data_IF_982514958665
#
_entry.id   IF_982514958665
#
_cell.length_a   1.000
_cell.length_b   1.000
_cell.length_c   1.000
_cell.angle_alpha   90.00
_cell.angle_beta   90.00
_cell.angle_gamma   90.00
#
_symmetry.space_group_name_H-M   'P 1'
#
loop_
_entity.id
_entity.type
_entity.pdbx_description
1 polymer ?
#
# COMPACT_ATOMS: atom_id res chain seq x y z
N UNK A 1 -0.25 -4.46 -0.07
CA UNK A 1 0.21 -6.02 -0.09
C UNK A 1 1.48 -5.63 0.29
N UNK A 2 2.51 -6.14 1.40
CA UNK A 2 3.77 -6.40 1.60
C UNK A 2 4.73 -7.41 1.16
N UNK A 3 5.42 -7.70 0.50
CA UNK A 3 6.25 -8.26 0.16
C UNK A 3 7.88 -8.30 0.72
N UNK A 4 8.37 -9.65 0.50
CA UNK A 4 9.93 -9.71 1.58
C UNK A 4 9.98 -10.94 0.19
N UNK A 5 11.23 -11.06 0.01
CA UNK A 5 12.05 -11.85 -0.99
C UNK A 5 10.90 -12.27 -2.35
N UNK A 6 9.76 -11.80 -2.54
CA UNK A 6 8.98 -12.08 -3.74
C UNK A 6 7.41 -12.89 -2.99
N UNK A 7 7.64 -13.08 -1.70
CA UNK A 7 6.88 -13.69 -1.02
C UNK A 7 5.55 -12.33 -0.19
N UNK A 8 4.00 -12.90 -0.29
CA UNK A 8 3.49 -11.48 0.36
C UNK A 8 3.61 -11.63 1.79
N UNK A 9 3.76 -11.54 1.99
CA UNK A 9 3.85 -11.00 4.14
C UNK A 9 3.04 -10.84 4.55
N UNK A 10 2.24 -9.99 4.25
CA UNK A 10 1.38 -8.84 4.86
C UNK A 10 0.19 -8.07 4.08
N UNK A 11 -1.06 -8.09 4.05
CA UNK A 11 -1.91 -7.45 3.55
C UNK A 11 -2.98 -6.33 4.52
N UNK A 12 -2.50 -5.60 4.22
CA UNK A 12 -3.70 -4.14 4.67
C UNK A 12 -4.54 -3.44 3.84
N UNK A 13 -6.00 -3.39 3.79
CA UNK A 13 -7.01 -2.87 2.87
C UNK A 13 -7.79 -1.53 3.61
N UNK A 14 -8.31 -0.44 2.93
CA UNK A 14 -8.83 0.50 3.51
C UNK A 14 -10.55 0.79 2.20
N UNK A 15 -10.76 1.63 2.88
CA UNK A 15 -11.92 2.16 2.21
C UNK A 15 -11.53 3.48 1.10
N UNK A 16 -11.64 3.93 -0.18
CA UNK A 16 -11.60 4.97 -0.53
C UNK A 16 -12.40 6.02 -0.07
N UNK A 17 -11.79 7.45 -0.04
CA UNK A 17 -12.47 8.32 0.14
C UNK A 17 -13.87 8.77 -0.84
N UNK A 18 -14.43 9.51 -0.82
CA UNK A 18 -15.26 9.90 -2.33
C UNK A 18 -14.36 11.12 -2.71
N UNK A 19 -14.46 10.91 -4.26
CA UNK A 19 -14.07 11.68 -4.58
C UNK A 19 -14.33 13.36 -4.57
N UNK A 20 -13.22 14.26 -4.29
CA UNK A 20 -13.43 15.86 -4.72
C UNK A 20 -14.54 15.87 -6.23
N UNK A 21 -14.42 17.36 -5.65
CA UNK A 21 -15.59 18.17 -6.73
C UNK A 21 -14.72 17.91 -8.71
N UNK A 22 -13.73 17.64 -9.06
CA UNK A 22 -13.37 17.25 -9.94
C UNK A 22 -12.96 16.61 -10.42
N UNK A 23 -13.84 15.42 -9.56
CA UNK A 23 -13.72 13.74 -9.68
C UNK A 23 -12.10 12.98 -9.11
N UNK A 24 -11.67 13.35 -8.65
CA UNK A 24 -9.79 13.08 -7.87
C UNK A 24 -10.31 12.39 -6.57
N UNK A 25 -9.58 11.59 -6.42
CA UNK A 25 -9.77 10.93 -4.82
C UNK A 25 -8.51 11.10 -4.30
N UNK A 26 -8.24 11.18 -3.29
CA UNK A 26 -6.52 11.54 -2.68
C UNK A 26 -7.13 10.46 -1.38
N UNK A 27 -6.16 9.40 -1.10
CA UNK A 27 -5.89 8.51 -0.23
C UNK A 27 -4.40 8.25 0.47
N UNK A 28 -4.53 9.18 1.93
CA UNK A 28 -3.21 9.17 2.59
C UNK A 28 -3.17 7.62 3.69
N UNK A 29 -2.22 7.02 4.02
CA UNK A 29 -2.28 5.93 4.88
C UNK A 29 -0.85 5.88 5.48
N UNK A 30 -0.50 5.12 6.79
CA UNK A 30 0.49 4.92 7.30
C UNK A 30 0.70 3.24 7.77
N UNK A 31 1.56 2.73 8.18
CA UNK A 31 1.71 1.59 8.70
C UNK A 31 3.25 1.48 9.94
N UNK A 32 2.67 1.01 10.69
CA UNK A 32 3.78 0.88 11.77
C UNK A 32 4.47 -0.55 11.29
N UNK A 33 5.71 -0.24 11.51
CA UNK A 33 7.27 -1.08 10.97
C UNK A 33 7.40 -2.37 12.57
N UNK A 34 6.58 -2.09 13.39
CA UNK A 34 6.89 -2.94 14.56
C UNK A 34 7.11 -4.63 14.08
N UNK A 35 6.34 -4.85 13.39
CA UNK A 35 6.34 -6.15 13.24
C UNK A 35 7.36 -6.62 12.07
N UNK A 36 7.80 -5.66 11.18
CA UNK A 36 8.83 -6.07 10.16
C UNK A 36 10.29 -6.68 10.85
N UNK A 37 10.89 -7.27 10.79
CA UNK A 37 11.98 -7.99 10.72
C UNK A 37 12.85 -6.42 9.78
N UNK A 38 14.70 -6.49 10.14
CA UNK A 38 15.21 -6.21 9.32
C UNK A 38 15.16 -6.40 7.52
N UNK A 39 15.33 -5.64 6.75
CA UNK A 39 15.82 -6.26 5.30
C UNK A 39 14.96 -5.54 4.70
N UNK A 40 14.89 -5.43 3.63
CA UNK A 40 14.23 -5.03 2.07
C UNK A 40 12.75 -5.56 1.61
N UNK A 41 12.13 -4.73 1.73
CA UNK A 41 10.61 -5.03 1.26
C UNK A 41 10.05 -4.28 0.08
N UNK A 42 8.98 -4.91 -0.50
CA UNK A 42 8.34 -4.29 -1.80
C UNK A 42 6.72 -4.13 -1.20
N UNK A 43 6.62 -2.89 -1.02
CA UNK A 43 4.83 -1.94 -1.23
C UNK A 43 4.14 -2.44 -2.61
N UNK A 44 3.45 -2.79 -2.34
CA UNK A 44 2.29 -2.70 -3.50
C UNK A 44 1.15 -2.18 -2.92
N UNK A 45 0.28 -0.96 -3.72
CA UNK A 45 -0.90 -0.35 -3.36
C UNK A 45 -1.83 -0.72 -4.52
N UNK A 46 -2.76 -1.06 -4.35
CA UNK A 46 -4.14 -1.37 -5.37
C UNK A 46 -5.08 -0.49 -4.77
N UNK A 47 -5.51 0.54 -5.88
CA UNK A 47 -7.05 0.92 -5.39
C UNK A 47 -8.16 0.85 -6.64
N UNK A 48 -9.21 0.86 -5.95
CA UNK A 48 -10.45 0.06 -6.97
C UNK A 48 -11.43 1.12 -6.23
N UNK A 49 -12.01 1.77 -7.36
CA UNK A 49 -13.17 2.77 -7.43
C UNK A 49 -14.39 1.65 -7.67
N UNK A 50 -14.61 0.62 -7.96
CA UNK A 50 -15.84 -0.02 -8.73
C UNK A 50 -15.57 0.46 -10.39
N UNK A 51 -15.08 0.84 -10.34
CA UNK A 51 -14.88 0.94 -12.29
C UNK A 51 -13.89 0.67 -12.72
N UNK A 52 -12.99 0.88 -12.00
CA UNK A 52 -11.27 1.16 -12.37
C UNK A 52 -10.72 0.41 -11.57
N UNK A 53 -9.06 -0.28 -11.98
CA UNK A 53 -7.95 -0.80 -10.84
C UNK A 53 -6.88 -0.11 -11.73
N UNK A 54 -5.99 0.81 -10.81
CA UNK A 54 -4.94 1.09 -10.66
C UNK A 54 -4.09 0.56 -9.24
N UNK A 55 -2.87 0.33 -9.87
CA UNK A 55 -1.82 -0.43 -8.70
C UNK A 55 -0.46 0.21 -9.08
N UNK A 56 0.06 0.72 -8.09
CA UNK A 56 1.66 1.61 -8.06
C UNK A 56 2.52 0.16 -6.80
N UNK A 57 3.65 0.52 -7.08
CA UNK A 57 4.47 -0.01 -6.00
C UNK A 57 6.16 0.46 -6.06
N UNK A 58 6.28 0.22 -4.59
CA UNK A 58 7.67 0.97 -4.31
C UNK A 58 8.75 0.00 -3.36
N UNK A 59 9.41 0.19 -3.40
CA UNK A 59 10.74 -0.77 -2.42
C UNK A 59 10.88 0.43 -1.07
N UNK A 60 11.20 -0.36 0.25
CA UNK A 60 11.50 0.78 1.82
C UNK A 60 12.20 -0.86 2.36
N UNK A 61 13.10 -0.29 3.46
CA UNK A 61 14.13 -0.66 3.75
C UNK A 61 13.60 -0.50 5.31
N UNK A 62 13.79 -1.68 6.05
CA UNK A 62 13.86 -1.33 7.52
C UNK A 62 15.05 -1.70 8.07
N UNK A 63 15.75 -1.04 8.82
CA UNK A 63 16.66 -1.13 9.89
C UNK A 63 17.32 -1.09 11.26
N UNK A 64 17.57 -1.88 11.96
CA UNK A 64 17.58 -2.44 12.83
C UNK A 64 17.53 -1.22 13.93
#
# INVERSE_FOLDING_TARGET
DFYKNGSLIAQSSGALPDPDATGKIAYSTSFGLGAFSPGEYRLVVTANDGSGRVSAATRFEVRP
#
